data_IF_607222865542
#
_entry.id   IF_607222865542
#
_cell.length_a   1.000
_cell.length_b   1.000
_cell.length_c   1.000
_cell.angle_alpha   90.00
_cell.angle_beta   90.00
_cell.angle_gamma   90.00
#
_symmetry.space_group_name_H-M   'P 1'
#
loop_
_entity.id
_entity.type
_entity.pdbx_description
1 polymer ?
#
# COMPACT_ATOMS: atom_id res chain seq x y z
N UNK A 1 3.53 -0.03 7.20
CA UNK A 1 4.08 -1.62 7.51
C UNK A 1 5.46 -2.17 7.69
N UNK A 2 5.31 -3.07 8.88
CA UNK A 2 6.37 -3.87 9.65
C UNK A 2 6.68 -5.18 8.84
N UNK A 3 7.52 -5.02 8.13
CA UNK A 3 8.09 -6.93 7.91
C UNK A 3 8.96 -7.06 8.43
N UNK A 4 8.33 -8.91 8.49
CA UNK A 4 9.62 -9.78 9.35
C UNK A 4 10.91 -9.11 8.22
N UNK A 5 12.40 -9.27 8.61
CA UNK A 5 13.47 -8.67 7.83
C UNK A 5 13.91 -9.90 6.87
N UNK A 6 13.30 -11.30 7.05
CA UNK A 6 13.62 -12.15 6.22
C UNK A 6 12.77 -12.33 5.11
N UNK A 7 11.32 -11.27 5.22
CA UNK A 7 10.45 -11.70 4.21
C UNK A 7 10.26 -9.92 3.21
N UNK A 8 11.32 -9.59 3.76
CA UNK A 8 11.41 -8.10 2.75
C UNK A 8 11.30 -8.19 1.15
N UNK A 9 12.28 -9.34 0.76
CA UNK A 9 11.98 -9.45 -0.61
C UNK A 9 11.01 -10.18 -0.96
N UNK A 10 10.52 -11.21 -0.22
CA UNK A 10 9.26 -11.69 -0.69
C UNK A 10 8.05 -10.77 -0.68
N UNK A 11 8.35 -9.37 -0.13
CA UNK A 11 6.87 -8.47 0.14
C UNK A 11 7.56 -7.41 -1.21
N UNK A 12 8.64 -7.47 -1.48
CA UNK A 12 9.46 -6.52 -2.98
C UNK A 12 8.48 -6.97 -4.09
N UNK A 13 8.80 -8.88 -4.23
CA UNK A 13 8.68 -9.25 -5.61
C UNK A 13 6.86 -9.18 -5.26
N UNK A 14 6.20 -9.42 -4.44
CA UNK A 14 4.91 -9.84 -4.51
C UNK A 14 4.32 -8.24 -5.11
N UNK A 15 4.78 -6.74 -4.28
CA UNK A 15 4.21 -5.86 -4.66
C UNK A 15 4.44 -5.40 -6.62
N UNK A 16 6.12 -5.61 -6.55
CA UNK A 16 6.23 -5.69 -7.66
C UNK A 16 4.94 -5.99 -9.42
N UNK A 17 5.01 -7.35 -8.75
CA UNK A 17 3.92 -8.19 -9.73
C UNK A 17 2.35 -7.54 -9.72
N UNK A 18 1.95 -6.58 -8.80
CA UNK A 18 0.84 -6.14 -8.33
C UNK A 18 0.34 -4.72 -8.63
N UNK A 19 1.59 -3.96 -8.01
CA UNK A 19 1.68 -2.42 -8.53
C UNK A 19 1.00 -1.69 -9.80
N UNK A 20 1.24 -2.09 -10.89
CA UNK A 20 0.29 -1.85 -12.04
C UNK A 20 -0.98 -1.86 -11.72
N UNK A 21 -1.37 -3.18 -11.40
CA UNK A 21 -2.73 -3.57 -11.36
C UNK A 21 -3.85 -2.41 -10.21
N UNK A 22 -2.71 -2.16 -9.42
CA UNK A 22 -3.36 -1.37 -8.36
C UNK A 22 -2.96 0.41 -8.56
N UNK A 23 -2.14 0.47 -9.52
CA UNK A 23 -1.42 1.74 -9.87
C UNK A 23 -3.25 2.37 -11.02
N UNK A 24 -3.61 0.87 -11.72
CA UNK A 24 -4.89 1.51 -13.02
C UNK A 24 -5.80 1.27 -12.46
N UNK A 25 -6.30 1.03 -10.97
CA UNK A 25 -7.49 0.57 -11.04
C UNK A 25 -8.30 2.14 -10.60
N UNK A 26 -9.25 1.72 -11.07
CA UNK A 26 -10.12 3.06 -11.03
C UNK A 26 -10.59 3.86 -10.01
N UNK A 27 -10.11 5.34 -10.31
CA UNK A 27 -9.51 6.31 -9.25
C UNK A 27 -8.24 6.65 -8.62
N UNK A 28 -7.71 5.81 -8.81
CA UNK A 28 -6.53 6.05 -8.43
C UNK A 28 -5.56 7.03 -9.51
N UNK A 29 -4.61 8.14 -8.60
CA UNK A 29 -4.44 8.92 -9.40
C UNK A 29 -2.78 9.29 -9.00
N UNK A 30 -2.36 8.40 -7.61
CA UNK A 30 -1.07 8.65 -7.39
C UNK A 30 -0.87 6.73 -6.66
N UNK A 31 0.05 6.06 -6.61
CA UNK A 31 1.07 5.30 -6.18
C UNK A 31 2.23 5.60 -5.70
N UNK A 32 2.84 5.42 -4.06
CA UNK A 32 4.07 5.07 -4.28
C UNK A 32 4.43 4.15 -3.48
N UNK A 33 5.64 3.55 -3.25
CA UNK A 33 5.96 2.95 -2.31
C UNK A 33 7.35 3.26 -1.59
N UNK A 34 7.09 3.74 -0.33
CA UNK A 34 8.14 4.12 0.47
C UNK A 34 8.95 3.39 1.40
N UNK A 35 9.86 3.34 1.77
CA UNK A 35 10.77 2.74 2.52
C UNK A 35 11.66 3.62 3.69
N UNK A 36 11.14 3.48 5.46
CA UNK A 36 11.92 3.70 6.28
C UNK A 36 13.63 4.18 5.57
N UNK A 37 13.67 5.15 6.33
CA UNK A 37 15.30 5.52 6.04
C UNK A 37 16.77 5.11 7.22
N UNK A 38 15.75 4.45 8.26
CA UNK A 38 16.22 3.95 9.28
C UNK A 38 16.70 2.11 9.61
N UNK A 39 14.82 1.82 9.19
CA UNK A 39 14.64 0.67 9.30
C UNK A 39 14.06 -0.34 7.88
N UNK A 40 14.97 -0.76 7.53
CA UNK A 40 14.31 -1.12 5.78
C UNK A 40 13.44 -2.23 5.22
N UNK A 41 13.04 -2.68 7.05
CA UNK A 41 11.72 -3.62 6.54
C UNK A 41 10.72 -2.81 6.91
N UNK A 42 10.61 -1.36 6.97
CA UNK A 42 9.47 -0.94 7.35
C UNK A 42 9.32 -0.11 5.99
N UNK A 43 7.96 -0.12 5.66
CA UNK A 43 7.41 0.21 4.37
C UNK A 43 5.84 1.03 4.27
N UNK A 44 5.76 1.94 3.61
CA UNK A 44 4.33 2.72 3.45
C UNK A 44 3.97 2.76 2.24
N UNK A 45 2.81 2.32 2.25
CA UNK A 45 2.13 2.72 0.31
C UNK A 45 1.30 3.72 0.86
N UNK A 46 1.53 4.80 -0.46
CA UNK A 46 1.05 6.30 -0.30
C UNK A 46 0.47 6.55 -1.73
N UNK A 47 -1.06 6.85 -1.40
CA UNK A 47 -1.99 6.96 -2.73
C UNK A 47 -2.94 7.50 -2.68
N UNK A 48 -3.34 8.60 -4.19
CA UNK A 48 -4.30 10.03 -4.04
C UNK A 48 -5.18 9.12 -4.80
N UNK A 49 -6.46 9.32 -4.61
CA UNK A 49 -7.55 9.17 -5.13
C UNK A 49 -8.65 9.81 -5.29
N UNK A 50 -9.29 9.93 -6.40
CA UNK A 50 -10.13 11.12 -6.54
C UNK A 50 -11.69 10.73 -6.05
N UNK A 51 -11.98 9.54 -5.43
CA UNK A 51 -12.99 10.14 -4.15
C UNK A 51 -13.14 8.63 -3.18
N UNK A 52 -13.40 9.25 -2.04
CA UNK A 52 -13.43 7.97 -1.09
C UNK A 52 -14.31 6.47 -1.01
N UNK A 53 -14.96 6.95 -2.17
CA UNK A 53 -16.54 5.49 -2.93
C UNK A 53 -15.14 4.89 -3.64
N UNK A 54 -14.69 5.50 -4.11
CA UNK A 54 -12.82 4.56 -5.06
C UNK A 54 -12.26 4.09 -4.24
N UNK A 55 -11.79 4.64 -3.21
CA UNK A 55 -10.79 3.76 -2.41
C UNK A 55 -11.63 2.60 -1.62
N UNK A 56 -12.70 2.75 -1.26
CA UNK A 56 -13.70 2.01 -0.71
C UNK A 56 -14.31 0.83 -1.56
N UNK A 57 -14.30 0.72 -2.68
CA UNK A 57 -14.39 0.05 -3.74
C UNK A 57 -12.98 -1.13 -4.16
N UNK A 58 -12.04 -0.53 -3.93
CA UNK A 58 -10.99 -0.85 -4.06
C UNK A 58 -10.46 -1.58 -2.88
N UNK A 59 -11.08 -1.09 -2.03
CA UNK A 59 -10.54 -2.03 -0.11
C UNK A 59 -11.49 -3.49 -0.48
N UNK A 60 -12.86 -3.04 -0.83
CA UNK A 60 -13.40 -4.16 -0.97
C UNK A 60 -13.48 -5.61 -2.17
N UNK A 61 -12.19 -5.19 -3.50
CA UNK A 61 -12.08 -5.69 -4.36
C UNK A 61 -11.33 -6.68 -4.25
N UNK A 62 -11.76 -7.79 -5.18
CA UNK A 62 -10.85 -8.75 -4.99
C UNK A 62 -9.04 -9.12 -5.21
N UNK A 63 -9.07 -7.90 -6.06
CA UNK A 63 -7.80 -7.60 -5.98
C UNK A 63 -6.99 -6.87 -4.83
N UNK A 64 -7.99 -6.20 -3.92
CA UNK A 64 -7.31 -5.94 -3.20
C UNK A 64 -7.39 -6.98 -1.74
N UNK A 65 -8.20 -8.12 -1.78
CA UNK A 65 -8.41 -9.07 -0.84
C UNK A 65 -7.34 -9.97 -1.42
N UNK A 66 -6.75 -10.34 -2.38
CA UNK A 66 -5.59 -10.98 -3.01
C UNK A 66 -4.92 -10.84 -2.82
N UNK A 67 -4.29 -9.51 -2.80
CA UNK A 67 -3.38 -8.65 -2.43
C UNK A 67 -2.68 -8.78 -0.71
N UNK A 68 -3.86 -8.65 -0.36
CA UNK A 68 -3.38 -8.25 1.25
C UNK A 68 -3.56 -9.58 2.10
N UNK A 69 -4.58 -10.71 1.61
CA UNK A 69 -3.69 -11.91 1.96
C UNK A 69 -2.39 -12.44 1.78
N UNK A 70 -1.95 -12.42 0.82
CA UNK A 70 -0.31 -12.77 0.48
C UNK A 70 0.60 -11.65 1.24
N UNK A 71 -0.04 -10.33 1.67
CA UNK A 71 0.97 -9.05 2.54
C UNK A 71 0.91 -9.67 3.45
N UNK A 72 -0.70 -9.81 3.98
CA UNK A 72 -0.10 -9.74 5.96
C UNK A 72 0.26 -10.73 6.34
N UNK A 73 0.37 -11.79 5.99
CA UNK A 73 1.30 -12.65 6.93
C UNK A 73 2.86 -12.34 7.18
N UNK A 74 3.64 -11.70 6.02
CA UNK A 74 4.82 -11.34 6.47
C UNK A 74 4.99 -10.20 7.36
N UNK A 75 4.42 -10.05 7.82
CA UNK A 75 4.28 -8.68 8.83
C UNK A 75 4.64 -9.37 10.68
N UNK A 76 5.49 -8.78 10.76
CA UNK A 76 6.06 -8.85 12.52
C UNK A 76 5.32 -7.92 13.60
N UNK A 77 4.53 -7.04 13.29
CA UNK A 77 3.48 -6.11 13.84
C UNK A 77 2.67 -5.52 12.59
N UNK A 78 1.26 -5.54 14.03
CA UNK A 78 -0.04 -5.04 12.98
C UNK A 78 0.35 -3.93 12.09
N UNK A 79 0.04 -3.66 10.69
CA UNK A 79 -0.28 -2.73 10.42
C UNK A 79 -1.36 -1.40 10.78
N UNK A 80 -0.74 -0.40 10.20
CA UNK A 80 -1.82 1.05 10.25
C UNK A 80 -1.79 1.40 9.22
N UNK A 81 -2.98 2.46 8.81
CA UNK A 81 -3.35 3.28 8.10
C UNK A 81 -4.74 3.86 8.46
N UNK A 82 -4.42 5.37 7.44
CA UNK A 82 -5.17 6.39 7.16
C UNK A 82 -5.53 6.63 6.08
N UNK A 83 -6.63 7.71 5.87
CA UNK A 83 -7.22 8.48 4.83
C UNK A 83 -7.18 9.79 5.58
N UNK A 84 -6.80 10.68 4.76
CA UNK A 84 -5.95 11.79 5.40
C UNK A 84 -6.80 12.91 4.55
N UNK A 85 -7.00 14.00 4.82
CA UNK A 85 -7.33 15.15 3.75
C UNK A 85 -5.84 16.66 4.15
N UNK A 86 -5.64 16.84 3.00
CA UNK A 86 -4.49 17.71 2.80
C UNK A 86 -5.04 19.13 2.99
N UNK A 87 -4.98 19.67 3.97
CA UNK A 87 -4.88 20.98 4.60
C UNK A 87 -4.35 22.12 4.14
N UNK A 88 -3.40 21.36 3.81
CA UNK A 88 -2.24 22.94 3.11
C UNK A 88 -1.59 22.42 2.09
N UNK A 89 -1.31 22.46 1.27
CA UNK A 89 -0.18 21.82 -0.04
C UNK A 89 0.09 23.17 -0.30
N UNK A 90 1.94 23.29 -0.09
CA UNK A 90 2.90 24.43 -0.98
C UNK A 90 3.75 23.74 -1.82
N UNK A 91 3.49 23.74 -3.26
CA UNK A 91 4.19 23.44 -4.37
C UNK A 91 5.03 24.49 -5.00
#
# INVERSE_FOLDING_TARGET
>A
MTFDPTKVDEFLSNFDEVKHLIRNFDGVEHLSLLRDKTHPHIFFTYSHWQSEQQLENYRNSDLFNRVWNKTKPLFIAKAEAWSVDEIIKIS
#
